data_IF_545226976758
#
_entry.id   IF_545226976758
#
_cell.length_a   1.000
_cell.length_b   1.000
_cell.length_c   1.000
_cell.angle_alpha   90.00
_cell.angle_beta   90.00
_cell.angle_gamma   90.00
#
_symmetry.space_group_name_H-M   'P 1'
#
loop_
_entity.id
_entity.type
_entity.pdbx_description
1 polymer ?
#
# COMPACT_ATOMS: atom_id res chain seq x y z
N UNK A 1 -13.68 8.31 -33.50
CA UNK A 1 -14.15 7.35 -32.61
C UNK A 1 -13.03 6.95 -31.68
N UNK A 2 -12.95 7.60 -30.88
CA UNK A 2 -11.24 7.34 -29.58
C UNK A 2 -11.75 6.60 -28.41
N UNK A 3 -13.06 6.43 -27.82
CA UNK A 3 -13.59 6.12 -26.79
C UNK A 3 -13.37 4.85 -25.78
N UNK A 4 -13.34 3.60 -26.89
CA UNK A 4 -13.03 2.79 -26.16
C UNK A 4 -11.66 2.05 -25.42
N UNK A 5 -10.60 2.72 -25.94
CA UNK A 5 -9.04 2.32 -25.32
C UNK A 5 -9.13 3.69 -23.56
N UNK A 6 -9.83 4.60 -23.99
CA UNK A 6 -9.81 5.48 -22.81
C UNK A 6 -10.25 5.12 -21.53
N UNK A 7 -11.51 4.28 -21.72
CA UNK A 7 -12.13 3.27 -20.44
C UNK A 7 -11.99 2.22 -20.00
N UNK A 8 -10.95 1.42 -21.20
CA UNK A 8 -9.92 0.79 -20.73
C UNK A 8 -8.80 1.03 -19.40
N UNK A 9 -8.40 2.04 -20.25
CA UNK A 9 -6.86 2.41 -19.02
C UNK A 9 -7.61 3.23 -17.56
N UNK A 10 -8.92 3.72 -17.93
CA UNK A 10 -9.69 4.20 -16.67
C UNK A 10 -10.37 3.09 -16.04
N UNK A 11 -10.62 1.99 -16.15
CA UNK A 11 -11.01 0.86 -15.60
C UNK A 11 -10.11 0.32 -15.17
N UNK A 12 -8.56 -0.12 -16.17
CA UNK A 12 -7.60 -0.76 -15.17
C UNK A 12 -6.83 0.16 -13.61
N UNK A 13 -7.18 1.52 -14.04
CA UNK A 13 -6.51 2.15 -12.90
C UNK A 13 -7.78 1.94 -11.72
N UNK A 14 -9.11 1.72 -12.20
CA UNK A 14 -9.67 1.79 -10.94
C UNK A 14 -9.02 0.30 -10.55
N UNK A 15 -9.20 -0.87 -11.16
CA UNK A 15 -8.41 -2.23 -10.84
C UNK A 15 -7.41 -2.36 -10.16
N UNK A 16 -6.45 -1.54 -10.18
CA UNK A 16 -5.88 -1.52 -9.96
C UNK A 16 -5.29 -0.46 -8.19
N UNK A 17 -5.92 0.32 -8.48
CA UNK A 17 -5.83 1.05 -6.61
C UNK A 17 -7.05 -0.03 -5.88
N UNK A 18 -7.84 -0.69 -6.45
CA UNK A 18 -8.98 -1.82 -5.57
C UNK A 18 -7.79 -2.92 -5.03
N UNK A 19 -6.76 -3.26 -6.04
CA UNK A 19 -6.08 -3.94 -5.57
C UNK A 19 -5.01 -3.70 -4.77
N UNK A 20 -4.66 -2.58 -4.65
CA UNK A 20 -3.53 -1.71 -3.58
C UNK A 20 -4.33 -1.72 -2.49
N UNK A 21 -5.82 -1.41 -2.39
CA UNK A 21 -6.69 -1.36 -1.42
C UNK A 21 -6.75 -2.72 -0.54
N UNK A 22 -7.12 -3.70 -1.19
CA UNK A 22 -7.47 -5.43 -0.96
C UNK A 22 -5.98 -5.78 -0.16
N UNK A 23 -4.81 -5.30 -0.81
CA UNK A 23 -3.31 -5.75 -0.02
C UNK A 23 -2.96 -4.99 0.90
N UNK A 24 -3.40 -3.94 1.30
CA UNK A 24 -3.43 -3.06 2.38
C UNK A 24 -4.20 -3.22 3.59
N UNK A 25 -5.64 -4.08 3.07
CA UNK A 25 -6.51 -4.35 4.16
C UNK A 25 -6.00 -5.74 4.71
N UNK A 26 -4.87 -6.53 3.82
CA UNK A 26 -3.95 -8.03 4.51
C UNK A 26 -3.30 -6.99 5.38
N UNK A 27 -2.62 -6.20 4.99
CA UNK A 27 -0.98 -5.70 5.61
C UNK A 27 -1.25 -5.40 7.24
N UNK A 28 -3.00 -4.63 7.29
CA UNK A 28 -3.63 -4.47 8.56
C UNK A 28 -3.95 -5.48 9.54
N UNK A 29 -4.75 -6.41 8.99
CA UNK A 29 -4.97 -8.32 9.39
C UNK A 29 -3.09 -8.31 10.01
N UNK A 30 -2.53 -8.92 9.17
CA UNK A 30 -1.11 -9.73 8.85
C UNK A 30 -0.39 -8.96 10.64
N UNK A 31 -0.20 -7.10 10.71
CA UNK A 31 -0.04 -6.47 11.46
C UNK A 31 -0.56 -6.68 12.62
N UNK A 32 -1.74 -6.55 12.88
CA UNK A 32 -2.96 -6.68 14.16
C UNK A 32 -2.43 -8.11 14.20
N UNK A 33 -2.37 -9.39 14.03
CA UNK A 33 -1.75 -10.37 14.13
C UNK A 33 -0.28 -10.67 15.24
N UNK A 34 0.70 -10.12 14.53
CA UNK A 34 1.90 -9.58 14.94
C UNK A 34 1.75 -9.04 16.34
N UNK A 35 0.85 -7.82 16.30
CA UNK A 35 1.19 -6.94 17.72
C UNK A 35 0.71 -8.08 18.58
N UNK A 36 -0.71 -9.04 18.21
CA UNK A 36 -0.94 -9.97 19.46
C UNK A 36 -0.08 -11.05 19.65
N UNK A 37 0.44 -11.20 18.84
CA UNK A 37 1.28 -12.76 19.39
C UNK A 37 2.76 -11.95 20.31
N UNK A 38 3.31 -10.38 19.57
CA UNK A 38 3.78 -9.62 20.91
C UNK A 38 3.35 -9.63 21.84
N UNK A 39 2.27 -9.63 22.21
CA UNK A 39 1.86 -8.82 23.81
C UNK A 39 2.07 -10.81 24.41
N UNK A 40 1.16 -11.30 23.47
CA UNK A 40 1.35 -12.82 24.39
C UNK A 40 2.58 -13.18 25.05
N UNK A 41 3.51 -12.86 23.86
CA UNK A 41 4.88 -13.22 24.25
C UNK A 41 5.62 -12.17 25.67
N UNK A 42 5.39 -11.42 25.60
CA UNK A 42 5.57 -10.06 27.10
C UNK A 42 5.01 -10.88 27.85
N UNK A 43 3.54 -10.92 27.39
CA UNK A 43 3.13 -11.98 28.84
C UNK A 43 3.66 -13.15 29.57
N UNK A 44 4.01 -13.78 28.54
CA UNK A 44 4.17 -15.17 29.10
C UNK A 44 6.07 -15.17 29.99
N UNK A 45 6.86 -14.29 28.85
CA UNK A 45 8.08 -13.82 29.62
C UNK A 45 7.87 -13.25 31.02
N UNK A 46 7.01 -12.31 31.60
CA UNK A 46 6.44 -11.04 32.50
C UNK A 46 6.41 -11.98 33.49
N UNK A 47 5.14 -12.92 32.93
CA UNK A 47 4.76 -14.16 34.08
C UNK A 47 5.75 -15.45 34.36
N UNK A 48 6.86 -15.68 33.21
CA UNK A 48 7.73 -15.75 34.17
C UNK A 48 8.93 -15.48 34.87
N UNK A 49 9.32 -14.69 34.58
CA UNK A 49 10.65 -13.47 35.66
C UNK A 49 9.67 -13.43 36.70
N UNK A 50 7.98 -12.55 37.13
CA UNK A 50 7.72 -13.05 38.06
C UNK A 50 7.30 -14.13 38.73
N UNK A 51 6.87 -15.31 38.59
CA UNK A 51 7.30 -16.61 39.21
C UNK A 51 8.49 -16.83 39.53
N UNK A 52 9.05 -16.87 38.77
CA UNK A 52 11.08 -16.90 39.31
C UNK A 52 11.35 -15.88 40.50
N UNK A 53 10.94 -14.84 40.62
CA UNK A 53 11.56 -14.00 41.69
C UNK A 53 10.64 -14.45 42.53
N UNK A 54 8.89 -14.66 43.00
CA UNK A 54 8.68 -15.04 44.10
C UNK A 54 8.82 -16.46 44.30
N UNK A 55 9.54 -17.49 43.65
CA UNK A 55 9.86 -18.69 44.05
C UNK A 55 11.53 -18.41 44.74
N UNK A 56 12.14 -17.86 44.27
CA UNK A 56 13.38 -17.48 45.00
C UNK A 56 13.11 -16.74 46.48
N UNK A 57 12.31 -16.21 46.53
CA UNK A 57 11.91 -15.07 47.79
C UNK A 57 11.40 -16.26 48.85
N UNK A 58 11.00 -17.34 48.12
CA UNK A 58 10.11 -18.25 49.30
C UNK A 58 10.99 -19.58 49.65
N UNK A 59 12.17 -19.81 48.87
CA UNK A 59 13.09 -21.04 48.74
C UNK A 59 13.51 -21.48 49.79
N UNK A 60 13.55 -20.91 51.30
CA UNK A 60 13.81 -21.69 52.69
C UNK A 60 13.29 -22.41 53.00
N UNK A 61 11.84 -22.83 52.71
CA UNK A 61 10.56 -23.56 53.17
C UNK A 61 9.82 -24.75 52.20
N UNK A 62 10.76 -24.94 50.88
CA UNK A 62 9.83 -26.05 50.17
C UNK A 62 9.84 -27.38 50.15
N UNK A 63 9.24 -28.16 49.95
CA UNK A 63 8.99 -29.64 50.28
C UNK A 63 10.01 -30.18 48.59
N UNK A 64 10.68 -30.91 48.55
CA UNK A 64 10.80 -31.46 47.71
C UNK A 64 10.26 -31.65 46.34
N UNK A 65 8.98 -32.14 46.56
CA UNK A 65 7.61 -32.26 45.55
C UNK A 65 7.47 -31.21 45.28
N UNK A 66 7.40 -30.19 45.59
CA UNK A 66 6.81 -28.42 45.42
C UNK A 66 8.25 -28.26 44.61
N UNK A 67 9.45 -28.37 44.79
CA UNK A 67 10.38 -28.00 43.94
C UNK A 67 10.56 -28.36 42.65
N UNK A 68 10.13 -29.98 42.61
CA UNK A 68 10.40 -30.94 41.13
C UNK A 68 9.14 -30.03 39.99
N UNK A 69 7.71 -29.57 41.21
CA UNK A 69 6.73 -29.56 40.36
C UNK A 69 6.91 -27.52 39.94
N UNK A 70 7.49 -27.28 40.94
CA UNK A 70 8.11 -25.62 40.06
C UNK A 70 9.03 -26.52 38.61
N UNK A 71 9.76 -26.93 38.97
CA UNK A 71 10.91 -26.77 37.66
C UNK A 71 10.17 -27.28 36.51
N UNK A 72 9.23 -28.34 36.44
CA UNK A 72 8.85 -28.74 35.25
C UNK A 72 7.79 -28.16 34.92
N UNK A 73 7.13 -27.13 35.61
CA UNK A 73 6.19 -26.25 35.10
C UNK A 73 6.93 -25.32 34.64
N UNK A 74 8.20 -24.64 35.11
CA UNK A 74 9.05 -23.07 34.69
C UNK A 74 9.54 -24.22 32.70
N UNK A 75 9.62 -25.48 32.87
CA UNK A 75 10.07 -26.13 31.42
C UNK A 75 9.42 -25.80 30.67
N UNK A 76 8.29 -26.25 31.50
CA UNK A 76 7.13 -26.54 30.00
C UNK A 76 6.64 -24.71 29.76
N UNK A 77 6.74 -23.58 30.72
CA UNK A 77 6.49 -22.31 30.44
C UNK A 77 7.80 -21.85 29.18
N UNK A 78 8.82 -22.18 29.79
CA UNK A 78 10.34 -22.03 29.00
C UNK A 78 9.83 -22.58 27.24
N UNK A 79 8.98 -23.53 27.17
CA UNK A 79 9.01 -24.37 25.92
C UNK A 79 7.56 -23.23 24.94
N UNK A 80 6.63 -23.05 26.35
CA UNK A 80 5.86 -22.54 25.05
C UNK A 80 6.12 -20.91 24.91
N UNK A 81 7.09 -20.29 25.91
CA UNK A 81 7.99 -19.03 25.39
C UNK A 81 8.58 -18.71 24.05
N UNK A 82 9.39 -20.16 23.55
CA UNK A 82 9.61 -20.71 22.52
C UNK A 82 9.14 -20.49 21.38
N UNK A 83 8.04 -21.52 21.35
CA UNK A 83 6.80 -21.35 20.69
C UNK A 83 6.61 -20.32 20.02
N UNK A 84 6.07 -19.63 21.24
CA UNK A 84 5.73 -18.58 20.49
C UNK A 84 6.77 -17.58 20.11
N UNK A 85 7.77 -17.79 20.41
CA UNK A 85 8.65 -16.91 19.55
C UNK A 85 8.89 -17.08 18.04
N UNK A 86 8.61 -18.75 17.92
CA UNK A 86 8.26 -18.95 16.36
C UNK A 86 7.30 -18.39 15.90
N UNK A 87 6.08 -18.00 16.68
CA UNK A 87 5.08 -17.76 15.87
C UNK A 87 4.95 -16.31 15.82
N UNK A 88 5.65 -15.26 16.74
CA UNK A 88 6.09 -13.99 16.14
C UNK A 88 6.65 -13.78 15.23
N UNK A 89 8.13 -14.62 14.74
CA UNK A 89 8.67 -14.74 13.73
C UNK A 89 8.03 -14.93 12.46
N UNK A 90 7.60 -16.12 12.48
CA UNK A 90 6.57 -16.31 11.50
C UNK A 90 5.49 -15.09 10.68
N UNK A 91 4.86 -14.41 12.01
CA UNK A 91 3.78 -13.02 12.17
C UNK A 91 4.79 -12.28 11.49
N UNK A 92 6.13 -12.03 12.07
CA UNK A 92 6.80 -10.92 11.30
C UNK A 92 7.66 -10.47 9.61
N UNK A 93 7.78 -12.54 9.14
CA UNK A 93 8.24 -12.41 7.79
C UNK A 93 6.62 -12.59 7.07
N UNK A 94 5.31 -12.72 7.29
CA UNK A 94 4.32 -12.19 7.08
C UNK A 94 3.88 -10.92 6.24
N UNK A 95 4.00 -10.26 7.64
CA UNK A 95 3.99 -8.89 7.52
C UNK A 95 5.34 -8.07 6.27
N UNK A 96 6.47 -8.55 6.56
CA UNK A 96 7.63 -8.02 5.52
C UNK A 96 7.19 -8.59 3.89
N UNK A 97 6.77 -9.87 3.76
CA UNK A 97 6.21 -10.27 2.30
C UNK A 97 5.22 -9.56 1.89
N UNK A 98 3.78 -9.22 3.12
CA UNK A 98 2.63 -8.46 2.54
C UNK A 98 3.01 -6.80 2.41
N UNK A 99 4.00 -6.40 3.30
CA UNK A 99 4.23 -5.13 2.80
C UNK A 99 5.25 -4.81 1.12
N UNK A 100 5.77 -5.54 1.06
CA UNK A 100 6.76 -5.91 -0.71
C UNK A 100 5.20 -5.86 -1.36
N UNK A 101 4.30 -6.34 -0.99
CA UNK A 101 2.97 -7.09 -2.06
C UNK A 101 2.48 -5.10 -2.35
N UNK A 102 2.41 -4.28 -1.44
CA UNK A 102 1.73 -3.22 -1.45
C UNK A 102 2.79 -2.44 -2.11
N UNK A 103 3.89 -2.40 -1.69
CA UNK A 103 4.48 -1.40 -2.62
C UNK A 103 4.76 -1.55 -3.96
N UNK A 104 4.96 -3.06 -4.48
CA UNK A 104 4.76 -3.77 -5.66
C UNK A 104 3.31 -3.13 -6.61
N UNK A 105 2.17 -3.30 -5.62
CA UNK A 105 0.91 -2.81 -6.27
C UNK A 105 0.70 -1.07 -6.30
N UNK A 106 1.11 -0.44 -5.50
CA UNK A 106 1.42 0.90 -5.34
C UNK A 106 2.65 1.48 -6.61
N UNK A 107 3.69 0.99 -6.91
CA UNK A 107 4.62 1.10 -7.99
C UNK A 107 3.26 0.96 -9.39
N UNK A 108 2.61 -0.20 -9.53
CA UNK A 108 1.83 -0.39 -10.58
C UNK A 108 1.19 0.46 -10.60
N UNK A 109 -0.12 1.08 -9.69
CA UNK A 109 -0.79 1.71 -10.09
C UNK A 109 -0.34 3.34 -10.72
N UNK A 110 1.05 3.70 -10.18
CA UNK A 110 1.24 4.98 -10.15
C UNK A 110 1.97 4.83 -11.66
N UNK A 111 2.68 3.86 -12.18
CA UNK A 111 2.84 3.39 -13.22
C UNK A 111 2.03 3.68 -14.11
N UNK A 112 0.90 3.02 -14.08
CA UNK A 112 -0.57 3.11 -15.05
C UNK A 112 -0.86 5.03 -14.79
N UNK A 113 -1.04 5.48 -14.19
CA UNK A 113 -1.08 7.15 -13.89
C UNK A 113 -0.32 7.90 -14.95
N UNK A 114 0.89 7.84 -15.07
CA UNK A 114 1.95 8.27 -15.40
C UNK A 114 1.23 8.20 -17.27
N UNK A 115 1.08 6.51 -17.36
CA UNK A 115 0.89 6.57 -18.96
C UNK A 115 -0.25 6.83 -18.79
N UNK A 116 -1.35 6.83 -18.18
CA UNK A 116 -2.77 7.83 -18.47
C UNK A 116 -2.44 9.57 -18.88
N UNK A 117 -1.73 9.96 -17.68
CA UNK A 117 -1.63 11.68 -17.90
C UNK A 117 -0.71 11.81 -19.05
N UNK A 118 0.09 11.03 -19.48
CA UNK A 118 1.10 11.24 -20.83
C UNK A 118 0.57 11.15 -21.77
N UNK A 119 -0.62 9.96 -21.79
CA UNK A 119 -1.87 10.12 -23.15
C UNK A 119 -2.94 11.10 -22.85
N UNK A 120 -3.11 11.85 -22.12
CA UNK A 120 -4.27 12.76 -22.02
C UNK A 120 -3.44 13.98 -22.39
N UNK A 121 -2.40 14.39 -21.68
CA UNK A 121 -1.51 14.88 -22.60
C UNK A 121 -0.89 15.45 -23.91
N UNK A 122 -1.03 14.27 -24.69
CA UNK A 122 -0.92 14.57 -26.25
C UNK A 122 -2.36 14.37 -26.55
N UNK A 123 -3.22 13.91 -25.83
CA UNK A 123 -4.30 13.92 -26.71
C UNK A 123 -4.95 16.19 -26.44
N UNK A 124 -4.69 16.24 -25.80
CA UNK A 124 -4.54 17.67 -25.48
C UNK A 124 -3.86 18.73 -26.17
N UNK A 125 -2.52 18.30 -26.61
CA UNK A 125 -1.98 19.09 -27.57
C UNK A 125 -2.61 18.77 -29.09
N UNK A 126 -2.69 17.75 -28.97
CA UNK A 126 -3.19 17.17 -30.62
C UNK A 126 -4.49 17.96 -30.73
N UNK A 127 -5.87 18.37 -29.68
CA UNK A 127 -7.03 19.52 -30.21
C UNK A 127 -6.45 20.69 -30.36
N UNK A 128 -5.32 21.16 -29.32
CA UNK A 128 -4.86 22.46 -29.45
C UNK A 128 -4.89 23.35 -30.49
N UNK A 129 -3.69 21.77 -31.01
CA UNK A 129 -2.91 22.17 -32.91
C UNK A 129 -4.46 21.94 -33.57
N UNK A 130 -5.58 21.59 -33.59
CA UNK A 130 -6.39 21.79 -34.30
C UNK A 130 -7.90 23.00 -34.16
N UNK A 131 -7.55 23.50 -32.94
CA UNK A 131 -8.19 24.22 -32.80
C UNK A 131 -7.52 25.62 -33.16
N UNK A 132 -5.98 25.78 -33.22
CA UNK A 132 -4.94 26.75 -34.18
C UNK A 132 -4.97 26.86 -35.59
N UNK A 133 -5.04 25.74 -35.83
CA UNK A 133 -5.48 25.34 -37.46
C UNK A 133 -6.68 25.99 -38.00
N UNK A 134 -7.82 25.61 -36.89
CA UNK A 134 -9.21 26.05 -37.51
C UNK A 134 -9.39 27.43 -37.47
N UNK A 135 -8.64 28.20 -36.35
CA UNK A 135 -8.73 29.37 -36.41
C UNK A 135 -8.22 30.56 -36.85
N UNK A 136 -6.76 29.80 -37.33
CA UNK A 136 -5.91 30.43 -38.36
C UNK A 136 -6.47 30.27 -39.71
N UNK A 137 -7.28 29.15 -40.59
CA UNK A 137 -8.27 29.42 -41.46
C UNK A 137 -9.34 29.95 -41.62
N UNK A 138 -9.83 30.04 -40.40
CA UNK A 138 -10.79 31.39 -40.77
C UNK A 138 -10.42 32.97 -40.31
N UNK A 139 -9.31 32.97 -40.17
CA UNK A 139 -8.52 34.57 -40.19
C UNK A 139 -8.09 34.62 -41.42
N UNK A 140 -7.65 33.87 -41.90
CA UNK A 140 -7.38 33.94 -43.27
C UNK A 140 -8.59 33.84 -44.34
N UNK A 141 -9.62 33.53 -44.08
CA UNK A 141 -10.66 33.66 -45.21
C UNK A 141 -11.39 35.08 -44.62
N UNK A 142 -11.35 35.78 -43.28
CA UNK A 142 -11.91 37.01 -42.96
C UNK A 142 -10.90 37.91 -43.64
N UNK A 143 -9.75 37.76 -43.98
CA UNK A 143 -8.91 38.61 -44.15
C UNK A 143 -8.67 38.65 -45.87
N UNK A 144 -8.88 37.35 -46.77
CA UNK A 144 -9.34 37.32 -47.95
C UNK A 144 -10.75 38.12 -48.52
N UNK A 145 -11.75 38.08 -47.35
CA UNK A 145 -12.79 38.54 -47.87
C UNK A 145 -12.44 40.23 -47.87
N UNK A 146 -11.97 40.73 -46.56
CA UNK A 146 -11.57 42.26 -46.44
C UNK A 146 -10.51 42.84 -47.70
N UNK A 147 -9.44 41.92 -48.10
CA UNK A 147 -8.99 42.46 -48.87
C UNK A 147 -9.74 42.55 -50.18
N UNK A 148 -10.99 41.63 -50.84
CA UNK A 148 -11.47 41.65 -51.77
C UNK A 148 -12.58 42.99 -51.84
N UNK A 149 -12.50 44.57 -50.23
CA UNK A 149 -13.27 44.91 -50.27
C UNK A 149 -12.73 46.27 -50.25
N UNK A 150 -11.55 46.45 -50.51
CA UNK A 150 -10.39 48.03 -50.57
C UNK A 150 -10.68 48.84 -51.72
N UNK A 151 -11.55 49.96 -51.12
CA UNK A 151 -12.35 51.02 -52.06
C UNK A 151 -11.11 51.50 -52.81
N UNK A 152 -11.22 51.55 -54.74
CA UNK A 152 -10.03 51.95 -55.43
C UNK A 152 -10.40 53.77 -55.49
N UNK A 153 -10.20 54.10 -54.20
CA UNK A 153 -10.25 55.58 -54.15
C UNK A 153 -9.11 56.57 -55.38
N UNK A 154 -9.13 56.62 -56.39
CA UNK A 154 -7.95 56.90 -56.75
C UNK A 154 -8.30 57.23 -58.62
N UNK A 155 -8.64 58.75 -58.06
CA UNK A 155 -8.97 59.82 -59.58
C UNK A 155 -8.98 60.05 -61.20
#
# INVERSE_FOLDING_TARGET
MSAPKTDALAMAEQMARARRDAVAQQLAVVRQAWVAAQLQLDQLEGYAQETTVRWGASDARHAPEIMRHHYQFMDRLHHTIRMQTGILEQHAQAVSRISAKVREAEQKLEALRQVIASRDAKARQAEQRREQKAADELAAQVHRRGQGRAPWEGR
#
